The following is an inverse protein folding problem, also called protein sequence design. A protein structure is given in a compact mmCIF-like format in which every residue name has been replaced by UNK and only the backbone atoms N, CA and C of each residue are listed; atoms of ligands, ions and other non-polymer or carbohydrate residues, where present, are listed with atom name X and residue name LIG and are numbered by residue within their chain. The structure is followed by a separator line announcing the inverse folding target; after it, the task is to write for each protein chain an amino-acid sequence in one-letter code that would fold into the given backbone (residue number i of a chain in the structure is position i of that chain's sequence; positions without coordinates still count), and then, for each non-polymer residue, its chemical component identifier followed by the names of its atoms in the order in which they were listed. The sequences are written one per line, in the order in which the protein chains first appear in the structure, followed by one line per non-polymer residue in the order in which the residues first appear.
data_IF_050237510858
#
_entry.id   IF_050237510858
#
_cell.length_a   1.000
_cell.length_b   1.000
_cell.length_c   1.000
_cell.angle_alpha   90.00
_cell.angle_beta   90.00
_cell.angle_gamma   90.00
#
_symmetry.space_group_name_H-M   'P 1'
#
loop_
_entity.id
_entity.type
_entity.pdbx_description
1 polymer ?
#
# COMPACT_ATOMS: atom_id res chain seq x y z
N UNK A 1 5.53 6.05 -4.72
CA UNK A 1 5.80 4.91 -4.53
C UNK A 1 6.03 4.14 -4.74
N UNK A 2 6.43 2.73 -4.51
CA UNK A 2 6.63 1.68 -5.04
C UNK A 2 4.99 0.50 -5.29
N UNK A 3 4.86 0.26 -5.99
CA UNK A 3 3.73 -0.67 -6.13
C UNK A 3 3.93 -2.45 -5.44
N UNK A 4 3.42 -2.74 -4.46
CA UNK A 4 3.67 -3.77 -4.05
C UNK A 4 3.25 -5.23 -4.89
N UNK A 5 3.86 -6.20 -5.27
CA UNK A 5 2.80 -7.21 -6.04
C UNK A 5 1.83 -8.14 -5.62
N UNK A 6 1.41 -7.76 -4.23
CA UNK A 6 0.56 -7.95 -3.53
C UNK A 6 -0.77 -6.91 -3.42
N UNK A 7 -0.43 -6.10 -4.07
CA UNK A 7 -1.58 -4.66 -4.12
C UNK A 7 -3.33 -5.03 -4.08
N UNK A 8 -3.77 -5.00 -2.71
CA UNK A 8 -4.89 -4.55 -2.92
C UNK A 8 -5.48 -3.61 -3.06
N UNK A 9 -6.83 -3.95 -3.38
CA UNK A 9 -7.57 -2.24 -4.07
C UNK A 9 -8.97 -2.64 -3.32
N UNK A 10 -9.21 -1.70 -2.81
CA UNK A 10 -11.12 -1.27 -3.11
C UNK A 10 -11.81 -1.76 -3.90
N UNK A 11 -12.50 -2.57 -4.26
CA UNK A 11 -13.38 -2.73 -5.30
C UNK A 11 -14.42 -1.43 -5.88
N UNK A 12 -14.42 -0.22 -5.02
CA UNK A 12 -15.16 0.78 -6.17
C UNK A 12 -14.05 1.79 -6.57
N UNK A 13 -12.57 1.21 -6.09
CA UNK A 13 -11.46 2.20 -6.49
C UNK A 13 -10.88 2.15 -8.26
N UNK A 14 -11.25 2.70 -8.85
CA UNK A 14 -10.71 2.95 -10.25
C UNK A 14 -9.33 2.86 -10.30
N UNK A 15 -8.71 1.87 -10.01
CA UNK A 15 -6.86 1.60 -10.33
C UNK A 15 -6.43 1.88 -11.98
N UNK A 16 -6.38 2.91 -12.41
CA UNK A 16 -6.53 3.45 -14.03
C UNK A 16 -4.63 3.08 -13.97
N UNK A 17 -4.18 2.97 -15.26
CA UNK A 17 -2.73 2.94 -15.37
C UNK A 17 -2.33 4.69 -15.26
N UNK A 18 -2.85 5.73 -15.22
CA UNK A 18 -2.89 7.13 -14.83
C UNK A 18 -2.36 6.87 -13.32
N UNK A 19 -3.61 6.50 -13.08
CA UNK A 19 -3.59 6.76 -11.52
C UNK A 19 -2.20 6.08 -10.54
N UNK A 20 -1.80 4.90 -11.32
CA UNK A 20 -0.38 4.60 -11.18
C UNK A 20 1.09 4.96 -11.42
N UNK A 21 0.81 6.29 -12.22
CA UNK A 21 1.97 6.56 -13.06
C UNK A 21 2.07 7.94 -11.75
N UNK A 22 1.07 8.69 -11.05
CA UNK A 22 0.48 9.27 -10.44
C UNK A 22 1.48 8.93 -9.03
N UNK A 23 1.02 8.06 -8.54
CA UNK A 23 1.43 7.80 -7.34
C UNK A 23 3.03 7.19 -7.88
N UNK A 24 3.37 6.57 -8.95
CA UNK A 24 4.95 6.58 -8.83
C UNK A 24 5.93 7.73 -8.58
N UNK A 25 5.48 8.95 -9.35
CA UNK A 25 5.55 10.30 -9.45
C UNK A 25 5.47 10.87 -7.82
N UNK A 26 4.90 10.39 -7.19
CA UNK A 26 4.56 11.29 -5.76
C UNK A 26 3.33 11.61 -5.78
N UNK A 27 2.38 12.05 -6.87
CA UNK A 27 0.85 11.98 -6.96
C UNK A 27 -0.17 10.88 -6.03
N UNK A 28 -0.30 11.77 -4.99
CA UNK A 28 -1.41 10.47 -3.99
C UNK A 28 -2.57 11.65 -4.19
N UNK A 29 -3.95 10.45 -4.77
CA UNK A 29 -5.00 10.82 -4.68
C UNK A 29 -5.57 11.26 -2.79
N UNK A 30 -6.15 12.65 -2.33
CA UNK A 30 -6.54 12.55 -1.44
C UNK A 30 -7.47 12.38 -0.63
N UNK A 31 -8.01 11.75 -0.98
CA UNK A 31 -9.21 11.09 0.05
C UNK A 31 -9.16 9.67 0.43
N UNK A 32 -7.86 8.80 -0.89
CA UNK A 32 -7.80 7.74 -0.58
C UNK A 32 -7.19 7.54 0.56
N UNK A 33 -6.99 6.03 1.55
CA UNK A 33 -6.13 5.56 2.61
C UNK A 33 -5.21 4.60 1.80
N UNK A 34 -3.77 4.73 2.21
CA UNK A 34 -2.82 4.23 1.72
C UNK A 34 -2.18 3.08 2.60
N UNK A 35 -2.25 1.96 2.65
CA UNK A 35 -1.83 1.04 3.21
C UNK A 35 -0.30 0.76 2.75
N UNK A 36 0.52 0.61 3.10
CA UNK A 36 1.67 0.99 2.46
C UNK A 36 3.11 0.56 3.87
N UNK A 37 4.15 0.06 3.55
CA UNK A 37 5.54 -0.12 4.77
C UNK A 37 6.04 1.13 4.95
N UNK A 38 6.25 1.54 6.30
CA UNK A 38 6.75 2.72 6.77
C UNK A 38 8.09 2.87 6.08
N UNK A 39 8.15 4.42 6.42
CA UNK A 39 9.13 4.90 5.74
C UNK A 39 10.46 4.43 6.25
N UNK A 40 10.14 4.43 8.29
CA UNK A 40 11.21 4.61 9.03
C UNK A 40 11.97 2.79 9.44
N UNK A 41 10.82 1.69 8.93
CA UNK A 41 10.82 0.52 8.76
C UNK A 41 9.85 -0.68 7.80
N UNK A 42 10.83 -1.13 7.22
CA UNK A 42 9.90 -2.37 5.77
C UNK A 42 9.08 -3.07 6.68
N UNK A 43 9.32 -3.71 7.84
CA UNK A 43 8.15 -4.46 8.60
C UNK A 43 7.24 -3.79 9.39
N UNK A 44 7.17 -2.50 9.65
CA UNK A 44 5.53 -1.94 9.66
C UNK A 44 5.20 -1.59 8.82
N UNK A 45 3.62 -1.49 8.95
CA UNK A 45 2.18 -1.26 8.15
C UNK A 45 2.40 0.42 8.53
N UNK A 46 1.99 1.18 7.67
CA UNK A 46 1.44 2.55 7.84
C UNK A 46 0.03 2.77 7.04
N UNK A 47 -1.07 3.23 7.84
CA UNK A 47 -2.22 3.77 7.09
C UNK A 47 -2.51 5.26 7.09
N UNK A 48 -1.76 5.96 5.94
CA UNK A 48 -2.32 7.12 5.45
C UNK A 48 -3.29 8.03 4.92
N UNK A 49 -4.18 8.39 4.98
CA UNK A 49 -4.63 9.37 4.21
C UNK A 49 -3.79 10.15 2.76
N UNK A 50 -4.30 9.93 1.74
CA UNK A 50 -3.41 10.61 0.69
C UNK A 50 -2.76 12.18 0.36
N UNK A 51 -3.55 12.79 0.87
CA UNK A 51 -3.44 14.26 1.73
C UNK A 51 -2.25 14.86 2.42
N UNK A 52 -1.89 13.20 3.26
CA UNK A 52 -0.21 13.34 4.03
C UNK A 52 0.64 12.95 3.43
N UNK A 53 0.55 11.94 2.36
CA UNK A 53 1.38 11.41 1.86
C UNK A 53 2.74 12.66 1.11
N UNK A 54 3.95 12.28 1.09
CA UNK A 54 4.86 13.20 0.85
C UNK A 54 6.34 12.22 0.42
N UNK A 55 7.10 13.00 -0.37
CA UNK A 55 8.05 11.98 -1.08
C UNK A 55 8.78 11.42 0.18
N UNK A 56 8.81 11.45 1.48
CA UNK A 56 9.73 11.04 2.01
C UNK A 56 8.71 9.16 1.81
N UNK A 57 7.79 9.20 1.41
CA UNK A 57 7.03 7.53 0.96
C UNK A 57 7.25 7.00 -0.41
N UNK A 58 8.22 7.75 -0.87
CA UNK A 58 9.20 7.43 -1.95
C UNK A 58 9.16 6.42 -2.54
N UNK A 59 10.21 5.62 -1.77
CA UNK A 59 10.65 4.63 -1.24
C UNK A 59 9.76 3.52 -0.69
N UNK A 60 8.60 3.73 0.24
CA UNK A 60 7.88 2.62 0.52
C UNK A 60 7.10 2.02 -0.53
N UNK A 61 6.84 0.87 0.03
CA UNK A 61 5.60 0.09 -1.11
C UNK A 61 4.03 -0.07 -0.20
N UNK A 62 3.26 0.35 -1.46
CA UNK A 62 2.31 0.51 -1.49
C UNK A 62 0.90 -1.01 -1.26
N UNK A 63 0.74 -1.57 -0.34
CA UNK A 63 0.46 -2.69 -0.27
C UNK A 63 -1.64 -2.81 -0.48
N UNK A 64 -2.10 -1.38 0.08
CA UNK A 64 -3.04 -1.79 -0.27
C UNK A 64 -3.74 -0.23 -0.84
N UNK A 65 -5.29 -0.19 -1.30
CA UNK A 65 -5.96 1.56 -1.30
C UNK A 65 -7.32 0.95 -0.73
N UNK A 66 -7.63 2.20 -0.35
CA UNK A 66 -8.94 1.96 0.27
C UNK A 66 -9.85 3.22 0.31
N UNK A 67 -11.01 3.30 0.38
CA UNK A 67 -11.68 4.48 0.43
C UNK A 67 -12.17 5.13 1.97
N UNK A 68 -11.72 4.51 2.67
CA UNK A 68 -12.47 4.68 3.63
C UNK A 68 -11.32 3.60 4.85
N UNK A 69 -11.49 4.17 6.29
CA UNK A 69 -10.44 3.75 7.19
C UNK A 69 -10.39 2.20 7.61
N UNK A 70 -12.10 2.01 7.60
CA UNK A 70 -11.82 0.68 7.88
C UNK A 70 -11.84 -0.22 7.49
N UNK A 71 -11.92 -0.31 5.45
CA UNK A 71 -11.34 -0.94 4.63
C UNK A 71 -9.95 -1.34 4.77
N UNK A 72 -9.04 0.21 5.27
CA UNK A 72 -7.63 0.14 5.58
C UNK A 72 -6.94 -0.72 6.16
N UNK A 73 -7.85 -1.09 7.80
CA UNK A 73 -7.44 -1.62 8.59
C UNK A 73 -7.66 -3.01 8.40
N UNK A 74 -9.27 -3.42 7.95
CA UNK A 74 -9.14 -4.41 7.58
C UNK A 74 -8.23 -5.21 6.17
N UNK A 75 -7.89 -4.64 5.60
CA UNK A 75 -6.44 -5.01 4.37
C UNK A 75 -5.47 -5.75 5.75
N UNK A 76 -5.13 -4.49 6.43
CA UNK A 76 -3.57 -4.36 7.04
C UNK A 76 -3.73 -5.70 7.86
N UNK A 77 -4.83 -5.96 8.64
CA UNK A 77 -5.19 -7.25 9.29
C UNK A 77 -4.74 -7.85 8.91
N UNK A 78 -5.40 -8.85 7.31
CA UNK A 78 -5.40 -9.52 6.11
C UNK A 78 -3.53 -9.59 6.10
N UNK A 79 -3.36 -8.65 6.22
CA UNK A 79 -1.64 -8.41 5.57
C UNK A 79 -0.74 -9.32 7.02
N UNK A 80 -1.20 -8.97 8.01
CA UNK A 80 -0.27 -9.21 9.28
C UNK A 80 -0.72 -10.98 9.60
N UNK A 81 -2.23 -11.12 9.21
CA UNK A 81 -2.44 -12.91 9.35
C UNK A 81 -1.70 -13.85 8.47
N UNK A 82 -1.30 -12.85 6.91
CA UNK A 82 -0.84 -13.98 6.17
C UNK A 82 0.88 -13.81 6.39
N UNK A 83 1.30 -12.66 6.79
CA UNK A 83 2.45 -13.12 6.97
C UNK A 83 2.87 -13.51 8.43
N UNK A 84 2.60 -13.24 9.30
CA UNK A 84 2.77 -13.46 10.73
C UNK A 84 1.89 -15.06 10.95
N UNK A 85 0.83 -15.18 10.62
CA UNK A 85 0.15 -16.02 11.58
C UNK A 85 0.20 -17.29 10.60
N UNK A 86 0.02 -17.11 8.87
CA UNK A 86 -0.40 -17.51 8.19
C UNK A 86 1.33 -18.51 7.44
N UNK A 87 2.02 -17.45 7.56
CA UNK A 87 3.12 -17.47 6.60
C UNK A 87 3.09 -17.62 5.17
N UNK A 88 2.44 -17.83 4.56
CA UNK A 88 2.04 -17.68 3.48
C UNK A 88 3.03 -16.69 2.07
N UNK A 89 3.05 -15.42 2.89
CA UNK A 89 3.91 -14.25 1.64
C UNK A 89 4.70 -13.56 2.93
N UNK A 90 6.22 -13.58 2.92
CA UNK A 90 6.97 -12.56 3.53
C UNK A 90 7.19 -11.30 3.17
N UNK A 91 7.67 -10.64 4.01
CA UNK A 91 7.90 -8.98 3.76
C UNK A 91 8.74 -8.98 2.83
N UNK A 92 9.55 -9.90 2.01
CA UNK A 92 10.36 -9.40 0.55
C UNK A 92 9.53 -9.68 -0.62
N UNK A 93 8.23 -10.49 -0.06
CA UNK A 93 7.31 -10.88 -1.14
C UNK A 93 6.64 -9.61 -1.81
N UNK A 94 6.88 -8.73 -0.86
CA UNK A 94 6.04 -7.66 -0.95
C UNK A 94 6.95 -6.05 -2.23
N UNK A 95 8.06 -6.36 -2.17
CA UNK A 95 9.38 -5.67 -2.84
C UNK A 95 9.54 -5.95 -3.93
N UNK A 96 9.22 -7.48 -4.40
CA UNK A 96 9.39 -7.97 -5.73
C UNK A 96 8.40 -7.08 -7.03
N UNK A 97 9.32 -6.84 -8.11
CA UNK A 97 8.48 -6.83 -9.38
C UNK A 97 8.68 -7.97 -10.11
N UNK A 98 7.58 -8.40 -10.48
CA UNK A 98 7.49 -9.66 -11.22
C UNK A 98 8.06 -9.52 -12.66
N UNK A 99 8.77 -10.01 -12.91
CA UNK A 99 10.06 -9.22 -14.19
C UNK A 99 9.46 -9.78 -15.49
#
# INVERSE_FOLDING_TARGET
MNLSSQLKIHKNIKFTKLMKLEIAVGHYPTQLYFVCTSKNDSAIFEIVKGKYLNKTYKNCYLVALAEDKQTAVEFTSDFIDLIYNRKIISLADLKEKRK
#
